data_IF_622203042890
#
_entry.id   IF_622203042890
#
_cell.length_a   1.000
_cell.length_b   1.000
_cell.length_c   1.000
_cell.angle_alpha   90.00
_cell.angle_beta   90.00
_cell.angle_gamma   90.00
#
_symmetry.space_group_name_H-M   'P 1'
#
loop_
_entity.id
_entity.type
_entity.pdbx_description
1 polymer ?
#
# COMPACT_ATOMS: atom_id res chain seq x y z
N UNK A 1 48.45 8.56 -36.41
CA UNK A 1 47.18 8.09 -36.13
C UNK A 1 47.05 6.88 -34.75
N UNK A 2 47.79 5.45 -35.27
CA UNK A 2 48.37 4.28 -33.93
C UNK A 2 48.63 4.76 -32.58
N UNK A 3 49.32 5.88 -32.48
CA UNK A 3 50.13 6.54 -30.81
C UNK A 3 49.00 6.84 -30.58
N UNK A 4 48.23 7.92 -30.71
CA UNK A 4 46.92 8.56 -30.54
C UNK A 4 46.18 7.62 -29.47
N UNK A 5 45.35 6.49 -30.87
CA UNK A 5 44.60 5.69 -30.10
C UNK A 5 45.30 4.88 -29.06
N UNK A 6 46.37 4.89 -28.78
CA UNK A 6 47.21 4.12 -27.44
C UNK A 6 47.05 4.70 -26.21
N UNK A 7 46.82 6.58 -26.50
CA UNK A 7 46.45 7.06 -25.52
C UNK A 7 45.15 7.05 -25.17
N UNK A 8 44.18 7.18 -25.58
CA UNK A 8 43.02 7.41 -26.11
C UNK A 8 42.05 6.57 -25.30
N UNK A 9 42.15 5.70 -25.09
CA UNK A 9 41.84 4.53 -24.66
C UNK A 9 41.72 4.19 -23.28
N UNK A 10 43.40 4.21 -22.55
CA UNK A 10 42.93 4.54 -21.12
C UNK A 10 42.83 5.45 -20.55
N UNK A 11 43.28 7.10 -21.56
CA UNK A 11 42.94 8.00 -20.38
C UNK A 11 41.22 8.02 -21.03
N UNK A 12 40.38 7.62 -21.34
CA UNK A 12 39.03 7.62 -21.65
C UNK A 12 38.47 6.45 -20.70
N UNK A 13 39.06 5.35 -20.19
CA UNK A 13 38.74 4.69 -19.14
C UNK A 13 39.17 5.17 -17.72
N UNK A 14 40.00 5.87 -17.64
CA UNK A 14 40.46 6.86 -16.19
C UNK A 14 39.42 8.05 -16.44
N UNK A 15 38.92 8.49 -17.21
CA UNK A 15 38.03 10.12 -17.13
C UNK A 15 37.07 9.28 -16.74
N UNK A 16 36.19 8.39 -17.29
CA UNK A 16 35.20 7.65 -16.97
C UNK A 16 34.87 6.78 -15.31
N UNK A 17 36.20 6.30 -14.93
CA UNK A 17 36.02 5.90 -13.91
C UNK A 17 36.41 7.20 -12.23
N UNK A 18 37.60 7.59 -12.46
CA UNK A 18 37.61 8.60 -11.73
C UNK A 18 36.46 10.04 -12.09
N UNK A 19 36.72 10.19 -13.07
CA UNK A 19 35.36 11.55 -13.23
C UNK A 19 33.77 10.89 -12.70
N UNK A 20 33.52 9.64 -12.94
CA UNK A 20 32.71 9.26 -12.32
C UNK A 20 32.96 9.12 -10.68
N UNK A 21 33.74 9.53 -9.92
CA UNK A 21 33.75 9.31 -8.88
C UNK A 21 34.10 10.58 -7.99
N UNK A 22 34.20 11.44 -8.81
CA UNK A 22 34.40 12.99 -8.84
C UNK A 22 32.81 13.48 -9.00
N UNK A 23 31.91 13.13 -9.79
CA UNK A 23 30.64 13.51 -9.75
C UNK A 23 29.75 12.82 -8.56
N UNK A 24 30.22 11.40 -8.46
CA UNK A 24 29.89 10.79 -7.60
C UNK A 24 29.66 11.81 -6.02
N UNK A 25 31.03 12.01 -5.88
CA UNK A 25 31.66 13.12 -4.40
C UNK A 25 31.31 13.96 -4.69
N UNK A 26 30.62 15.12 -5.25
CA UNK A 26 29.87 16.30 -5.63
C UNK A 26 28.79 16.15 -5.40
N UNK A 27 27.92 15.06 -5.67
CA UNK A 27 26.62 14.50 -5.61
C UNK A 27 25.97 14.36 -4.27
N UNK A 28 25.29 15.15 -4.48
CA UNK A 28 24.33 16.12 -2.86
C UNK A 28 23.55 14.43 -2.62
N UNK A 29 23.62 13.72 -1.32
CA UNK A 29 23.43 12.81 -1.04
C UNK A 29 21.52 12.87 -0.92
N UNK A 30 20.97 11.87 -1.61
CA UNK A 30 19.46 11.93 -1.23
C UNK A 30 18.64 10.78 -0.27
N UNK A 31 18.45 11.79 0.61
CA UNK A 31 17.45 11.04 2.27
C UNK A 31 16.75 9.71 1.38
N UNK A 32 16.01 9.67 -0.08
CA UNK A 32 15.26 8.63 -0.30
C UNK A 32 15.06 8.53 -1.74
N UNK A 33 14.72 6.87 -1.64
CA UNK A 33 14.44 6.98 -3.31
C UNK A 33 13.08 6.78 -3.51
N UNK A 34 12.37 8.06 -4.31
CA UNK A 34 11.22 8.24 -4.72
C UNK A 34 10.31 6.91 -5.85
N UNK A 35 11.63 6.51 -6.53
CA UNK A 35 11.05 5.30 -7.46
C UNK A 35 10.85 3.49 -6.18
N UNK A 36 11.65 3.66 -5.40
CA UNK A 36 12.18 2.67 -4.68
C UNK A 36 10.57 2.46 -3.32
N UNK A 37 10.89 3.42 -2.55
CA UNK A 37 9.53 3.90 -1.26
C UNK A 37 10.88 3.48 -0.58
N UNK A 38 11.98 3.58 -0.23
CA UNK A 38 12.85 3.03 0.64
C UNK A 38 13.87 4.48 1.13
N UNK A 39 14.60 4.41 2.29
CA UNK A 39 15.77 5.10 3.14
C UNK A 39 16.76 4.66 1.61
N UNK A 40 17.75 5.87 1.21
CA UNK A 40 18.75 5.01 0.51
C UNK A 40 20.05 5.34 1.64
N UNK A 41 21.12 4.75 1.68
CA UNK A 41 22.18 4.83 2.41
C UNK A 41 23.29 6.12 2.08
N UNK A 42 23.83 6.52 3.07
CA UNK A 42 24.00 8.30 3.12
C UNK A 42 25.86 7.54 3.43
N UNK A 43 26.40 8.80 3.44
CA UNK A 43 27.80 9.00 3.39
C UNK A 43 28.49 8.63 4.95
N UNK A 44 27.40 8.92 5.85
CA UNK A 44 27.30 9.12 7.61
C UNK A 44 27.72 7.38 7.86
N UNK A 45 28.71 7.04 7.87
CA UNK A 45 29.16 5.40 7.68
C UNK A 45 30.10 5.34 9.18
N UNK A 46 29.99 5.00 10.27
CA UNK A 46 31.23 4.88 11.36
C UNK A 46 31.06 3.63 11.74
N UNK A 47 31.80 2.88 11.13
CA UNK A 47 31.69 1.02 11.24
C UNK A 47 32.47 0.87 12.87
N UNK A 48 31.98 0.28 13.01
CA UNK A 48 33.30 -0.68 14.32
C UNK A 48 34.33 -1.79 13.46
N UNK A 49 35.10 -2.03 14.50
CA UNK A 49 36.04 -2.78 13.77
C UNK A 49 35.27 -4.52 13.33
N UNK A 50 34.56 -4.42 14.14
CA UNK A 50 33.84 -6.31 14.06
C UNK A 50 32.97 -5.73 12.24
N UNK A 51 32.76 -4.72 11.98
CA UNK A 51 31.72 -4.26 10.92
C UNK A 51 33.05 -4.73 10.17
N UNK A 52 34.20 -4.13 9.97
CA UNK A 52 34.75 -3.92 8.95
C UNK A 52 35.58 -5.62 8.86
N UNK A 53 35.88 -6.42 9.57
CA UNK A 53 36.60 -7.56 9.48
C UNK A 53 35.78 -8.84 8.97
N UNK A 54 34.15 -8.29 9.32
CA UNK A 54 32.93 -8.98 8.85
C UNK A 54 32.35 -8.79 7.56
N UNK A 55 32.99 -7.86 6.84
CA UNK A 55 32.37 -7.17 5.54
C UNK A 55 31.45 -6.42 5.76
N UNK A 56 30.96 -6.74 7.15
CA UNK A 56 29.27 -5.50 6.63
C UNK A 56 29.84 -4.10 6.53
N UNK A 57 30.47 -3.51 6.45
CA UNK A 57 30.72 -2.13 6.25
C UNK A 57 31.21 -1.99 5.27
N UNK A 58 32.08 -3.27 4.35
CA UNK A 58 32.19 -3.41 2.36
C UNK A 58 30.76 -3.53 2.18
N UNK A 59 29.79 -4.05 2.70
CA UNK A 59 28.47 -3.86 1.45
C UNK A 59 27.43 -2.66 2.33
N UNK A 60 27.88 -1.80 3.01
CA UNK A 60 27.36 -0.40 3.19
C UNK A 60 28.04 0.24 2.39
N UNK A 61 29.41 0.65 2.30
CA UNK A 61 29.94 1.36 1.15
C UNK A 61 29.70 0.84 -0.42
N UNK A 62 29.13 -0.68 -0.63
CA UNK A 62 28.69 -0.83 -1.85
C UNK A 62 26.90 0.12 -2.21
N UNK A 63 26.39 0.02 -1.38
CA UNK A 63 24.93 0.43 -0.71
C UNK A 63 24.87 1.55 -1.20
N UNK A 64 25.75 2.54 -0.30
CA UNK A 64 25.96 3.69 -0.36
C UNK A 64 26.31 4.17 -2.22
N UNK A 65 27.49 3.26 -2.20
CA UNK A 65 27.83 4.08 -3.97
C UNK A 65 26.74 3.59 -5.22
N UNK A 66 25.94 2.64 -5.23
CA UNK A 66 24.93 2.55 -5.27
C UNK A 66 23.28 3.78 -5.20
N UNK A 67 23.28 3.28 -4.36
CA UNK A 67 22.44 4.32 -3.78
C UNK A 67 22.23 5.99 -4.22
N UNK A 68 23.63 6.50 -3.91
CA UNK A 68 24.16 8.05 -4.41
C UNK A 68 24.64 8.09 -5.69
N UNK A 69 24.62 6.58 -6.51
CA UNK A 69 25.39 6.99 -8.12
C UNK A 69 24.57 8.06 -8.64
N UNK A 70 25.57 9.10 -9.59
CA UNK A 70 24.62 9.97 -10.55
C UNK A 70 23.84 9.51 -11.38
N UNK A 71 22.60 9.90 -11.24
CA UNK A 71 21.44 9.84 -12.23
C UNK A 71 20.90 8.47 -12.45
N UNK A 72 21.47 7.65 -11.13
CA UNK A 72 20.90 6.19 -10.62
C UNK A 72 19.28 6.28 -11.60
N UNK A 73 18.71 7.21 -11.25
CA UNK A 73 16.94 6.65 -11.69
C UNK A 73 16.68 6.22 -13.27
N UNK A 74 17.94 7.41 -13.83
CA UNK A 74 18.19 7.23 -15.42
C UNK A 74 18.42 5.77 -15.77
N UNK A 75 19.77 5.38 -14.92
CA UNK A 75 20.50 3.88 -15.26
C UNK A 75 19.65 2.80 -15.10
N UNK A 76 19.19 2.77 -13.99
CA UNK A 76 17.67 2.40 -13.26
C UNK A 76 16.57 1.76 -14.54
N UNK A 77 16.02 3.35 -14.88
CA UNK A 77 15.06 2.72 -16.12
C UNK A 77 15.66 2.26 -16.94
N UNK A 78 16.83 2.82 -17.50
CA UNK A 78 17.72 2.07 -18.73
C UNK A 78 17.48 0.54 -18.29
N UNK A 79 17.93 0.13 -17.52
CA UNK A 79 18.15 -1.60 -17.03
C UNK A 79 17.08 -2.50 -17.30
N UNK A 80 16.27 -1.32 -16.32
CA UNK A 80 14.80 -2.32 -16.56
C UNK A 80 14.49 -2.41 -18.05
N UNK A 81 14.37 -1.53 -19.20
CA UNK A 81 14.44 -1.70 -20.70
C UNK A 81 15.51 -2.93 -21.23
N UNK A 82 16.50 -2.61 -20.24
CA UNK A 82 17.21 -3.93 -21.29
C UNK A 82 17.03 -5.30 -20.28
N UNK A 83 16.46 -4.99 -19.88
CA UNK A 83 16.00 -6.82 -19.17
C UNK A 83 15.11 -7.00 -19.77
N UNK A 84 14.13 -5.54 -20.34
CA UNK A 84 12.47 -6.29 -21.14
C UNK A 84 12.77 -6.98 -22.21
N UNK A 85 13.62 -6.04 -22.96
CA UNK A 85 14.45 -6.29 -24.05
C UNK A 85 15.07 -7.74 -24.33
N UNK A 86 15.53 -8.11 -23.22
CA UNK A 86 16.52 -9.48 -22.98
C UNK A 86 15.31 -10.25 -22.42
N UNK A 87 14.21 -10.22 -22.91
CA UNK A 87 13.16 -11.22 -22.38
C UNK A 87 13.22 -11.71 -20.71
N UNK A 88 13.55 -10.82 -19.73
CA UNK A 88 13.38 -11.28 -18.17
C UNK A 88 12.03 -10.73 -17.88
N UNK A 89 11.72 -12.36 -17.34
CA UNK A 89 9.56 -11.93 -17.05
C UNK A 89 9.90 -11.28 -15.88
N UNK A 90 10.66 -11.60 -14.75
CA UNK A 90 10.38 -10.80 -13.62
C UNK A 90 11.41 -9.52 -13.42
N UNK A 91 10.59 -8.31 -12.99
CA UNK A 91 11.38 -7.22 -12.90
C UNK A 91 11.08 -6.41 -10.95
N UNK A 92 11.90 -6.78 -10.18
CA UNK A 92 11.42 -6.64 -8.50
C UNK A 92 9.92 -7.01 -8.38
N UNK A 93 10.03 -8.87 -8.71
CA UNK A 93 8.49 -9.22 -8.78
C UNK A 93 7.04 -8.80 -9.35
N UNK A 94 7.62 -7.46 -10.18
CA UNK A 94 6.46 -7.13 -11.15
C UNK A 94 6.54 -8.03 -12.45
N UNK A 95 5.91 -8.10 -13.36
CA UNK A 95 5.70 -8.21 -14.55
C UNK A 95 5.02 -7.40 -15.48
N UNK A 96 5.55 -6.56 -15.93
CA UNK A 96 5.05 -5.69 -17.44
C UNK A 96 4.11 -6.53 -18.43
N UNK A 97 2.90 -6.76 -18.33
CA UNK A 97 2.18 -7.49 -19.21
C UNK A 97 2.74 -7.27 -20.95
N UNK A 98 2.32 -6.01 -21.26
CA UNK A 98 2.96 -5.37 -22.48
C UNK A 98 2.34 -3.95 -22.47
N UNK A 99 3.33 -3.31 -23.58
CA UNK A 99 3.35 -1.92 -23.55
C UNK A 99 1.73 -1.74 -24.18
N UNK A 100 1.04 -2.18 -24.83
CA UNK A 100 -0.59 -1.69 -24.96
C UNK A 100 -1.65 -1.59 -23.72
N UNK A 101 -1.51 -2.59 -23.11
CA UNK A 101 -2.45 -2.57 -22.29
C UNK A 101 -2.03 -1.83 -21.07
N UNK A 102 -0.80 -2.07 -20.37
CA UNK A 102 -0.33 -0.99 -19.58
C UNK A 102 -0.33 -1.95 -18.28
N UNK A 103 -0.84 -2.81 -18.29
CA UNK A 103 -0.95 -3.83 -17.01
C UNK A 103 -0.07 -4.27 -16.87
N UNK A 104 0.49 -4.18 -14.93
CA UNK A 104 1.49 -4.87 -14.16
C UNK A 104 0.81 -5.69 -13.40
N UNK A 105 1.44 -7.58 -13.56
CA UNK A 105 0.79 -8.51 -12.86
C UNK A 105 2.49 -8.59 -11.49
N UNK A 106 1.78 -9.10 -10.21
CA UNK A 106 2.96 -9.48 -9.81
C UNK A 106 3.11 -11.06 -10.20
N UNK A 107 4.64 -11.43 -9.63
CA UNK A 107 4.89 -12.86 -9.52
C UNK A 107 3.96 -13.50 -8.43
N UNK A 108 3.93 -14.66 -9.14
CA UNK A 108 2.58 -15.72 -8.29
C UNK A 108 2.96 -15.53 -7.09
N UNK A 109 2.46 -16.00 -6.04
CA UNK A 109 2.58 -16.27 -4.60
C UNK A 109 2.90 -17.81 -4.89
N UNK A 110 3.71 -17.78 -3.84
CA UNK A 110 4.18 -19.30 -3.21
C UNK A 110 3.35 -19.97 -2.33
N UNK A 111 2.86 -21.24 -2.34
CA UNK A 111 2.11 -21.70 -1.09
C UNK A 111 2.72 -21.79 0.03
N UNK A 112 1.81 -21.10 1.00
CA UNK A 112 2.59 -20.67 2.38
C UNK A 112 2.88 -21.91 3.29
N UNK A 113 3.59 -21.85 4.14
CA UNK A 113 3.38 -23.06 4.71
C UNK A 113 2.30 -23.18 6.03
N UNK A 114 1.46 -23.86 6.30
CA UNK A 114 0.68 -24.20 7.10
C UNK A 114 1.12 -23.27 8.72
N UNK A 115 2.28 -23.66 9.25
CA UNK A 115 2.88 -22.87 10.26
C UNK A 115 2.83 -21.33 9.89
N UNK A 116 3.66 -20.73 8.87
CA UNK A 116 2.81 -19.01 8.87
C UNK A 116 1.31 -18.80 9.10
N UNK A 117 1.00 -19.26 8.03
CA UNK A 117 -0.65 -19.14 8.58
C UNK A 117 -0.70 -19.30 9.44
N UNK A 118 -0.53 -20.45 10.14
CA UNK A 118 -1.08 -20.43 11.59
C UNK A 118 -0.64 -19.69 12.49
N UNK A 119 0.65 -18.94 12.16
CA UNK A 119 1.22 -17.88 13.05
C UNK A 119 0.54 -16.87 13.29
N UNK A 120 -0.23 -16.28 11.86
CA UNK A 120 -0.99 -15.43 11.52
C UNK A 120 -2.24 -15.45 12.71
N UNK A 121 -2.92 -16.68 11.94
CA UNK A 121 -4.08 -16.96 13.18
C UNK A 121 -4.48 -16.81 14.59
N UNK A 122 -2.87 -16.88 15.27
CA UNK A 122 -2.92 -17.14 16.25
C UNK A 122 -2.98 -15.39 16.75
N UNK A 123 -2.11 -14.71 15.76
CA UNK A 123 -2.26 -13.03 16.49
C UNK A 123 -3.27 -12.77 16.43
N UNK A 124 -4.46 -12.93 15.56
CA UNK A 124 -5.79 -12.59 15.67
C UNK A 124 -6.43 -13.46 16.55
N UNK A 125 -5.65 -14.30 17.05
CA UNK A 125 -6.87 -15.11 18.24
C UNK A 125 -6.52 -14.05 19.42
N UNK A 126 -5.08 -14.05 19.67
CA UNK A 126 -4.48 -13.52 20.74
C UNK A 126 -5.13 -11.73 21.01
N UNK A 127 -5.55 -11.13 19.74
CA UNK A 127 -6.20 -10.09 19.84
C UNK A 127 -7.76 -10.15 19.93
N UNK A 128 -8.46 -10.88 19.49
CA UNK A 128 -9.96 -11.42 19.59
C UNK A 128 -10.13 -11.58 21.20
N UNK A 129 -9.03 -12.61 21.70
CA UNK A 129 -9.20 -13.30 22.94
C UNK A 129 -9.09 -11.69 24.03
N UNK A 130 -7.94 -10.87 23.88
CA UNK A 130 -7.86 -9.75 24.17
C UNK A 130 -8.48 -8.86 24.44
N UNK A 131 -9.52 -8.43 23.61
CA UNK A 131 -10.75 -7.49 23.26
C UNK A 131 -12.13 -8.47 23.77
N UNK A 132 -12.13 -9.71 23.67
CA UNK A 132 -13.04 -10.37 24.77
C UNK A 132 -12.74 -9.60 26.25
N UNK A 133 -12.18 -9.56 26.73
CA UNK A 133 -11.72 -9.40 28.52
C UNK A 133 -12.81 -8.05 29.07
N UNK A 134 -12.99 -6.77 27.44
CA UNK A 134 -13.51 -5.71 27.51
C UNK A 134 -15.14 -5.82 26.91
N UNK A 135 -15.31 -6.99 26.55
CA UNK A 135 -16.62 -7.18 25.85
C UNK A 135 -16.64 -6.64 24.54
N UNK A 136 -15.41 -6.61 23.92
CA UNK A 136 -15.31 -5.46 22.44
C UNK A 136 -15.33 -6.60 21.45
N UNK A 137 -16.29 -6.55 20.56
CA UNK A 137 -16.39 -7.69 19.48
C UNK A 137 -15.44 -7.42 18.69
N UNK A 138 -14.67 -8.01 17.95
CA UNK A 138 -13.59 -8.27 17.02
C UNK A 138 -14.00 -9.07 15.18
N UNK A 139 -13.69 -8.77 14.35
CA UNK A 139 -13.85 -8.98 12.94
C UNK A 139 -12.63 -8.67 12.06
N UNK A 140 -11.83 -10.07 11.31
CA UNK A 140 -10.63 -9.55 10.58
C UNK A 140 -11.73 -9.93 9.22
N UNK A 141 -11.33 -8.64 8.26
CA UNK A 141 -11.91 -8.97 6.86
C UNK A 141 -10.36 -8.61 5.97
N UNK A 142 -10.48 -9.57 5.58
CA UNK A 142 -9.08 -9.83 3.74
C UNK A 142 -9.99 -9.30 2.77
N UNK A 143 -9.36 -7.68 2.25
CA UNK A 143 -9.61 -7.33 1.12
C UNK A 143 -8.90 -7.82 0.05
N UNK A 144 -9.44 -8.07 -0.87
CA UNK A 144 -8.82 -8.93 -2.05
C UNK A 144 -8.05 -7.75 -2.78
N UNK A 145 -6.65 -8.48 -2.67
CA UNK A 145 -5.50 -7.84 -3.46
C UNK A 145 -5.41 -8.30 -4.89
N UNK A 146 -4.78 -6.90 -5.18
CA UNK A 146 -4.54 -6.89 -6.90
C UNK A 146 -3.90 -7.97 -7.48
N UNK A 147 -2.89 -8.37 -5.92
CA UNK A 147 -1.34 -9.35 -6.62
C UNK A 147 -2.28 -10.90 -6.69
N UNK A 148 -3.35 -10.98 -5.88
CA UNK A 148 -4.16 -12.42 -5.75
C UNK A 148 -4.97 -12.75 -7.00
N UNK A 149 -6.05 -11.29 -6.95
CA UNK A 149 -7.16 -11.83 -8.23
C UNK A 149 -6.67 -11.40 -10.06
N UNK A 150 -5.44 -10.46 -9.51
CA UNK A 150 -4.75 -10.26 -11.26
C UNK A 150 -3.89 -10.69 -11.70
N UNK A 151 -4.58 -12.26 -12.46
CA UNK A 151 -3.79 -13.11 -12.83
C UNK A 151 -3.29 -13.12 -14.69
N UNK A 152 -4.34 -12.56 -15.19
CA UNK A 152 -4.89 -12.33 -16.51
C UNK A 152 -4.35 -10.80 -17.13
N UNK A 153 -3.85 -10.51 -18.34
CA UNK A 153 -3.51 -11.37 -18.99
C UNK A 153 -1.78 -11.97 -18.74
N UNK A 154 -1.80 -13.22 -18.93
CA UNK A 154 -0.22 -13.45 -17.99
C UNK A 154 0.37 -14.49 -18.91
N UNK A 155 1.47 -14.78 -19.62
CA UNK A 155 1.93 -15.48 -20.55
C UNK A 155 1.78 -17.78 -19.25
N UNK A 156 1.63 -18.15 -20.71
CA UNK A 156 1.36 -19.53 -20.40
C UNK A 156 2.11 -20.31 -19.98
N UNK A 157 3.54 -19.94 -19.64
CA UNK A 157 4.59 -20.37 -18.96
C UNK A 157 4.67 -19.86 -17.21
N UNK A 158 3.77 -19.26 -17.06
CA UNK A 158 3.94 -18.28 -15.50
C UNK A 158 3.52 -19.60 -14.17
N UNK A 159 3.65 -19.89 -13.77
CA UNK A 159 4.07 -20.61 -12.24
C UNK A 159 2.64 -20.37 -11.72
N UNK A 160 1.82 -21.47 -11.33
CA UNK A 160 0.18 -21.60 -11.00
C UNK A 160 0.62 -20.38 -9.46
N UNK A 161 -0.08 -19.59 -9.03
CA UNK A 161 -0.80 -18.48 -8.58
C UNK A 161 -1.31 -19.50 -7.35
N UNK A 162 -0.74 -19.68 -5.53
CA UNK A 162 -1.62 -19.45 -4.58
C UNK A 162 -1.99 -19.13 -3.89
N UNK A 163 -1.80 -17.74 -4.13
CA UNK A 163 -2.97 -16.97 -3.54
C UNK A 163 -4.45 -16.80 -2.85
N UNK A 164 -5.24 -17.25 -3.90
CA UNK A 164 -6.62 -18.02 -3.37
C UNK A 164 -6.22 -19.19 -2.46
N UNK A 165 -5.54 -19.77 -2.89
CA UNK A 165 -5.37 -21.34 -1.53
C UNK A 165 -4.82 -20.50 -0.24
N UNK A 166 -3.89 -20.00 -0.55
CA UNK A 166 -3.63 -19.15 0.89
C UNK A 166 -4.36 -18.62 2.03
N UNK A 167 -5.06 -17.66 0.97
CA UNK A 167 -6.05 -16.86 1.77
C UNK A 167 -7.05 -17.98 2.08
N UNK A 168 -7.84 -19.07 1.23
CA UNK A 168 -8.62 -19.89 1.89
C UNK A 168 -8.08 -20.60 2.91
N UNK A 169 -7.20 -20.86 3.44
CA UNK A 169 -6.59 -21.83 3.58
C UNK A 169 -6.11 -20.90 5.46
N UNK A 170 -6.40 -19.53 5.69
CA UNK A 170 -6.35 -18.66 6.25
C UNK A 170 -7.16 -18.46 6.89
N UNK A 171 -8.76 -18.56 6.30
CA UNK A 171 -9.33 -18.29 6.62
C UNK A 171 -10.52 -19.42 7.45
N UNK A 172 -9.58 -20.63 7.23
CA UNK A 172 -10.07 -21.92 7.82
C UNK A 172 -9.42 -22.20 9.11
N UNK A 173 -8.13 -21.76 9.25
CA UNK A 173 -7.26 -21.48 10.23
C UNK A 173 -7.85 -20.35 11.62
N UNK A 174 -7.84 -18.83 11.18
CA UNK A 174 -8.66 -18.41 11.65
C UNK A 174 -10.03 -18.46 12.16
N UNK A 175 -10.84 -19.19 11.42
CA UNK A 175 -12.25 -19.96 11.95
C UNK A 175 -12.19 -20.85 13.42
N UNK A 176 -11.30 -21.76 13.03
CA UNK A 176 -11.14 -22.89 13.93
C UNK A 176 -10.27 -22.60 15.05
N UNK A 177 -9.40 -21.32 14.86
CA UNK A 177 -9.06 -20.34 16.26
C UNK A 177 -10.28 -19.36 16.91
N UNK A 178 -11.46 -19.53 16.40
CA UNK A 178 -12.59 -19.07 17.17
C UNK A 178 -12.78 -17.30 16.59
N UNK A 179 -12.02 -16.95 16.01
CA UNK A 179 -12.17 -15.62 15.37
C UNK A 179 -13.32 -15.09 14.49
N UNK A 180 -14.14 -14.35 14.40
CA UNK A 180 -15.14 -14.01 13.53
C UNK A 180 -14.03 -13.36 12.47
N UNK A 181 -14.42 -13.56 11.06
CA UNK A 181 -13.43 -13.32 9.65
C UNK A 181 -14.44 -13.08 8.74
N UNK A 182 -14.26 -12.49 8.01
CA UNK A 182 -14.86 -12.87 6.48
C UNK A 182 -13.71 -12.56 5.22
N UNK A 183 -14.02 -12.72 4.15
CA UNK A 183 -13.57 -12.97 2.44
C UNK A 183 -14.29 -12.00 2.29
N UNK A 184 -13.72 -10.62 1.69
CA UNK A 184 -14.23 -9.60 1.21
C UNK A 184 -14.62 -10.14 -0.22
N UNK A 185 -13.71 -10.75 -0.47
CA UNK A 185 -13.90 -11.39 -2.10
C UNK A 185 -15.43 -11.98 -2.61
N UNK A 186 -15.87 -13.16 -1.48
CA UNK A 186 -16.45 -13.54 -1.69
C UNK A 186 -18.08 -12.74 -1.13
N UNK A 187 -18.11 -11.65 -0.80
CA UNK A 187 -18.93 -11.37 -1.16
C UNK A 187 -19.38 -10.09 -2.49
N UNK A 188 -18.25 -10.11 -2.94
CA UNK A 188 -18.05 -8.87 -4.36
C UNK A 188 -18.13 -9.72 -5.87
N UNK A 189 -17.54 -11.61 -5.96
CA UNK A 189 -17.05 -12.56 -6.58
C UNK A 189 -18.15 -12.13 -7.63
N UNK A 190 -19.83 -11.87 -7.34
CA UNK A 190 -20.60 -12.44 -8.86
C UNK A 190 -20.50 -10.78 -9.44
N UNK A 191 -19.92 -9.81 -9.44
CA UNK A 191 -19.53 -8.87 -9.89
C UNK A 191 -17.91 -8.17 -10.06
N UNK A 192 -17.36 -9.35 -9.91
CA UNK A 192 -16.07 -9.09 -9.92
C UNK A 192 -15.32 -9.10 -11.50
N UNK A 193 -14.49 -8.01 -11.38
CA UNK A 193 -14.06 -7.49 -12.68
C UNK A 193 -12.04 -6.81 -12.08
N UNK A 194 -11.22 -7.44 -12.74
CA UNK A 194 -9.77 -7.08 -12.13
C UNK A 194 -9.82 -5.53 -13.04
N UNK A 195 -9.97 -5.24 -13.87
CA UNK A 195 -10.00 -4.35 -14.76
C UNK A 195 -10.81 -3.08 -14.23
N UNK A 196 -11.73 -3.22 -13.75
CA UNK A 196 -12.55 -2.15 -12.82
C UNK A 196 -12.08 -2.07 -11.54
N UNK A 197 -12.08 -3.14 -11.00
CA UNK A 197 -11.43 -3.27 -9.47
C UNK A 197 -10.19 -2.29 -9.52
N UNK A 198 -9.36 -2.71 -9.84
CA UNK A 198 -7.62 -2.31 -10.04
C UNK A 198 -7.21 -1.47 -11.24
N UNK A 199 -6.03 -0.41 -10.41
CA UNK A 199 -5.40 0.30 -11.49
C UNK A 199 -4.43 -0.88 -12.27
N UNK A 200 -4.14 -0.57 -13.60
CA UNK A 200 -2.85 -1.19 -13.71
C UNK A 200 -1.35 -1.41 -13.51
N UNK A 201 -1.30 -0.01 -13.30
CA UNK A 201 0.43 0.32 -12.66
C UNK A 201 0.18 0.43 -11.27
N UNK A 202 -0.46 0.63 -10.23
CA UNK A 202 -0.49 0.47 -8.81
C UNK A 202 -1.24 -0.94 -8.49
N UNK A 203 -0.74 -1.08 -7.52
CA UNK A 203 -1.41 -2.40 -6.62
C UNK A 203 -2.46 -2.29 -5.88
N UNK A 204 -3.07 -0.62 -5.44
CA UNK A 204 -4.53 -1.04 -4.71
C UNK A 204 -5.17 -0.90 -6.16
N UNK A 205 -6.54 -1.03 -5.17
CA UNK A 205 -7.49 -0.87 -6.13
C UNK A 205 -7.98 0.87 -6.98
N UNK A 206 -8.85 0.56 -8.19
CA UNK A 206 -9.67 2.39 -7.86
C UNK A 206 -10.55 2.34 -7.15
N UNK A 207 -11.34 3.68 -7.23
CA UNK A 207 -12.53 3.97 -6.60
C UNK A 207 -13.47 3.10 -6.49
N UNK A 208 -13.67 2.86 -7.51
CA UNK A 208 -14.67 1.88 -8.33
C UNK A 208 -14.44 0.54 -7.81
N UNK A 209 -14.10 -0.13 -7.45
CA UNK A 209 -13.13 -1.09 -6.52
C UNK A 209 -13.24 -0.76 -5.39
N UNK A 210 -12.61 0.00 -4.66
CA UNK A 210 -13.12 0.44 -3.43
C UNK A 210 -14.36 0.50 -3.12
N UNK A 211 -15.05 0.91 -3.96
CA UNK A 211 -16.95 1.14 -3.16
C UNK A 211 -17.16 -0.23 -3.47
N UNK A 212 -16.86 -0.95 -4.36
CA UNK A 212 -17.43 -2.43 -4.63
C UNK A 212 -17.32 -3.09 -3.12
N UNK A 213 -16.07 -3.03 -2.78
CA UNK A 213 -15.04 -3.10 -1.14
C UNK A 213 -16.04 -2.74 -0.37
N UNK A 214 -16.27 -1.78 -0.02
CA UNK A 214 -16.85 -0.45 1.05
C UNK A 214 -18.44 -1.08 1.09
N UNK A 215 -18.96 -1.43 -0.10
CA UNK A 215 -20.56 -2.04 -0.07
C UNK A 215 -20.43 -3.27 0.54
N UNK A 216 -19.80 -4.37 0.26
CA UNK A 216 -19.42 -5.25 0.94
C UNK A 216 -19.13 -5.20 2.37
N UNK A 217 -17.94 -4.43 2.64
CA UNK A 217 -17.62 -4.34 4.16
C UNK A 217 -19.15 -4.01 4.94
N UNK A 218 -19.50 -3.00 4.42
CA UNK A 218 -20.67 -2.29 5.31
C UNK A 218 -22.11 -3.35 5.22
N UNK A 219 -22.45 -3.96 4.26
CA UNK A 219 -23.11 -5.02 4.38
C UNK A 219 -23.00 -5.81 5.44
N UNK A 220 -21.66 -6.49 5.75
CA UNK A 220 -21.45 -7.64 6.67
C UNK A 220 -21.19 -6.79 7.96
N UNK A 221 -20.66 -5.62 8.40
CA UNK A 221 -20.57 -5.01 8.91
C UNK A 221 -21.79 -4.60 9.67
N UNK A 222 -23.14 -4.11 8.85
CA UNK A 222 -24.13 -4.11 9.34
C UNK A 222 -25.08 -4.97 9.75
N UNK A 223 -25.01 -6.22 9.25
CA UNK A 223 -25.39 -7.80 9.95
C UNK A 223 -24.98 -7.98 11.35
N UNK A 224 -23.23 -7.37 11.56
CA UNK A 224 -22.98 -7.62 12.48
C UNK A 224 -23.18 -7.27 13.79
N UNK A 225 -23.97 -5.73 13.74
CA UNK A 225 -24.13 -4.69 14.45
C UNK A 225 -25.38 -4.67 14.26
N UNK A 226 -26.23 -5.49 13.91
CA UNK A 226 -27.69 -5.82 14.22
C UNK A 226 -28.52 -4.32 13.57
N UNK A 227 -27.82 -3.91 12.81
CA UNK A 227 -28.31 -2.64 12.36
C UNK A 227 -28.44 -2.51 11.20
N UNK A 228 -29.58 -1.37 10.18
CA UNK A 228 -29.75 -1.40 8.79
C UNK A 228 -29.17 -0.27 8.32
N UNK A 229 -27.32 -0.37 8.15
CA UNK A 229 -26.96 0.66 7.94
C UNK A 229 -27.02 0.09 6.09
N UNK A 230 -27.25 1.60 5.38
CA UNK A 230 -27.31 1.47 3.97
C UNK A 230 -26.02 2.03 3.28
N UNK A 231 -25.01 1.35 2.58
CA UNK A 231 -24.21 2.39 1.75
C UNK A 231 -24.52 3.40 1.01
N UNK A 232 -24.08 4.35 0.77
CA UNK A 232 -24.14 5.63 0.18
C UNK A 232 -24.24 5.38 -1.43
N UNK A 233 -24.89 5.31 -1.91
CA UNK A 233 -24.91 5.35 -3.47
C UNK A 233 -23.86 5.64 -4.34
N UNK A 234 -23.04 5.12 -5.39
CA UNK A 234 -22.47 5.86 -5.95
C UNK A 234 -23.11 6.59 -7.48
N UNK A 235 -22.78 7.51 -7.25
CA UNK A 235 -24.02 8.36 -7.65
C UNK A 235 -22.60 9.01 -8.95
N UNK A 236 -22.72 9.08 -10.22
CA UNK A 236 -22.01 9.62 -11.26
C UNK A 236 -21.50 11.18 -11.23
N UNK A 237 -22.79 11.95 -10.71
CA UNK A 237 -22.74 12.83 -9.99
C UNK A 237 -21.69 13.48 -9.46
N UNK A 238 -21.01 13.22 -8.62
CA UNK A 238 -20.21 12.69 -7.60
C UNK A 238 -18.84 12.31 -8.14
N UNK A 239 -18.65 12.00 -9.17
CA UNK A 239 -18.01 11.29 -9.79
C UNK A 239 -16.73 12.36 -10.65
N UNK A 240 -15.59 12.33 -10.17
CA UNK A 240 -14.44 13.81 -10.34
C UNK A 240 -13.11 12.66 -10.65
N UNK A 241 -12.81 13.29 -11.60
CA UNK A 241 -11.56 12.27 -12.23
C UNK A 241 -10.19 13.44 -12.45
N UNK A 242 -9.31 12.95 -11.88
CA UNK A 242 -7.78 14.09 -12.33
C UNK A 242 -7.03 13.73 -13.31
N UNK A 243 -6.64 15.43 -14.26
CA UNK A 243 -5.89 15.05 -15.25
C UNK A 243 -4.13 14.68 -15.08
N UNK A 244 -3.86 14.52 -14.04
CA UNK A 244 -2.82 14.14 -13.32
C UNK A 244 -2.06 13.16 -14.21
N UNK A 245 -0.74 13.12 -13.98
CA UNK A 245 -0.15 11.70 -14.01
C UNK A 245 -0.38 10.81 -13.00
N UNK A 246 -0.54 9.88 -13.28
CA UNK A 246 -0.39 9.01 -12.03
C UNK A 246 0.78 7.85 -12.29
N UNK A 247 1.28 8.00 -10.93
CA UNK A 247 2.52 7.43 -10.71
C UNK A 247 2.25 5.96 -9.51
N UNK A 248 2.11 4.79 -10.58
CA UNK A 248 1.06 3.99 -9.26
C UNK A 248 2.75 2.96 -9.07
N UNK A 249 2.47 2.56 -7.88
CA UNK A 249 3.34 2.38 -7.28
C UNK A 249 4.43 0.72 -7.32
N UNK A 250 3.84 0.18 -8.53
CA UNK A 250 4.35 -1.00 -9.16
C UNK A 250 4.91 -0.63 -10.34
N UNK A 251 4.34 0.47 -10.96
CA UNK A 251 5.41 1.39 -12.37
C UNK A 251 6.72 1.89 -11.61
N UNK A 252 6.51 2.96 -10.73
CA UNK A 252 7.25 3.47 -9.78
C UNK A 252 8.42 2.58 -9.51
N UNK A 253 8.15 1.06 -8.83
CA UNK A 253 9.37 0.36 -9.09
C UNK A 253 10.21 -0.53 -10.45
N UNK A 254 9.33 -0.58 -11.34
CA UNK A 254 9.81 -0.42 -12.50
C UNK A 254 10.66 1.02 -13.42
N UNK A 255 10.81 2.13 -12.84
CA UNK A 255 11.20 3.15 -12.81
C UNK A 255 10.11 3.98 -14.04
N UNK A 256 8.84 3.80 -13.86
CA UNK A 256 8.08 4.82 -14.51
C UNK A 256 8.03 4.19 -16.30
N UNK A 257 8.29 2.78 -16.44
CA UNK A 257 8.74 2.48 -18.19
C UNK A 257 7.45 1.58 -18.39
N UNK A 258 6.05 1.56 -17.83
CA UNK A 258 5.51 0.93 -18.68
C UNK A 258 3.99 2.22 -18.30
N UNK A 259 3.91 2.15 -20.17
CA UNK A 259 3.13 3.57 -20.58
C UNK A 259 1.49 2.80 -20.36
N UNK A 260 0.64 3.62 -19.34
CA UNK A 260 -0.69 3.73 -19.31
C UNK A 260 -1.29 4.75 -19.05
N UNK A 261 -2.74 4.63 -19.04
CA UNK A 261 -3.45 5.67 -18.68
C UNK A 261 -4.65 5.43 -17.69
N UNK A 262 -3.74 5.22 -16.78
CA UNK A 262 -4.53 4.80 -15.06
C UNK A 262 -4.95 6.56 -15.03
N UNK A 263 -6.32 6.51 -14.41
CA UNK A 263 -6.80 7.83 -14.26
C UNK A 263 -7.45 7.81 -12.54
N UNK A 264 -6.78 8.67 -11.46
CA UNK A 264 -6.96 8.62 -10.36
C UNK A 264 -8.76 9.35 -10.64
N UNK A 265 -9.33 8.69 -9.61
CA UNK A 265 -11.19 9.16 -9.67
C UNK A 265 -11.53 9.13 -7.91
N UNK A 266 -12.41 9.76 -8.27
CA UNK A 266 -13.22 9.89 -6.62
C UNK A 266 -15.09 9.91 -6.94
N UNK A 267 -15.12 9.29 -5.42
CA UNK A 267 -17.19 9.32 -5.91
C UNK A 267 -17.21 9.59 -4.51
N UNK A 268 -17.57 11.07 -4.66
CA UNK A 268 -16.91 11.34 -3.26
C UNK A 268 -18.95 12.42 -2.90
N UNK A 269 -19.93 12.39 -2.30
CA UNK A 269 -20.63 13.60 -1.98
C UNK A 269 -19.67 14.73 -1.72
N UNK A 270 -20.62 15.68 -2.11
CA UNK A 270 -20.18 17.37 -1.11
C UNK A 270 -20.85 17.51 0.09
N UNK A 271 -21.18 16.88 0.49
CA UNK A 271 -20.79 16.38 2.56
C UNK A 271 -19.77 15.77 2.99
N UNK A 272 -18.92 15.84 2.30
CA UNK A 272 -17.61 15.00 2.83
C UNK A 272 -16.93 16.32 3.28
N UNK A 273 -16.74 17.23 2.56
CA UNK A 273 -16.09 18.07 2.76
C UNK A 273 -16.61 19.17 4.15
N UNK A 274 -17.43 19.03 4.79
CA UNK A 274 -18.34 19.82 5.57
C UNK A 274 -18.79 19.17 6.90
N UNK A 275 -19.07 17.57 6.33
CA UNK A 275 -19.79 16.85 7.67
C UNK A 275 -18.89 16.33 8.94
N UNK A 276 -17.65 16.57 8.81
CA UNK A 276 -16.59 15.93 9.67
C UNK A 276 -15.88 17.06 10.77
N UNK A 277 -15.62 16.58 11.90
CA UNK A 277 -14.77 16.90 12.92
C UNK A 277 -13.18 15.59 12.65
N UNK A 278 -12.39 16.07 11.91
CA UNK A 278 -11.16 15.03 11.55
C UNK A 278 -9.53 15.55 12.64
N UNK A 279 -9.26 14.33 13.69
CA UNK A 279 -8.49 14.26 14.57
C UNK A 279 -7.00 14.03 13.55
N UNK A 280 -6.03 14.45 13.87
CA UNK A 280 -4.76 13.83 13.29
C UNK A 280 -4.40 13.34 14.86
N UNK A 281 -4.68 11.57 15.08
CA UNK A 281 -4.37 11.41 16.45
C UNK A 281 -5.79 11.34 17.23
N UNK A 282 -5.50 11.27 18.72
CA UNK A 282 -7.07 11.36 19.40
C UNK A 282 -7.43 12.73 19.65
N UNK A 283 -8.72 12.92 19.94
CA UNK A 283 -9.78 13.80 20.28
C UNK A 283 -9.10 14.39 21.35
N UNK A 284 -8.72 13.60 22.44
CA UNK A 284 -7.97 14.78 23.84
C UNK A 284 -6.73 15.49 23.34
N UNK A 285 -5.71 14.59 22.29
CA UNK A 285 -4.68 15.35 21.53
C UNK A 285 -5.10 16.87 21.12
N UNK A 286 -6.10 16.89 20.86
CA UNK A 286 -7.00 18.35 19.96
C UNK A 286 -6.00 18.26 18.41
N UNK A 287 -5.88 17.84 17.83
CA UNK A 287 -4.95 18.04 16.77
C UNK A 287 -6.29 17.89 15.66
N UNK A 288 -6.77 18.80 15.21
CA UNK A 288 -7.45 18.64 14.08
C UNK A 288 -6.79 19.07 12.52
N UNK A 289 -7.52 18.24 11.89
CA UNK A 289 -7.20 18.60 10.27
C UNK A 289 -8.26 19.48 9.23
N UNK A 290 -8.40 19.73 8.34
CA UNK A 290 -9.51 19.97 7.72
C UNK A 290 -9.08 18.51 6.45
N UNK A 291 -10.68 18.86 5.83
CA UNK A 291 -10.46 17.48 5.14
C UNK A 291 -9.93 16.79 3.85
N UNK A 292 -9.59 18.09 3.07
CA UNK A 292 -8.41 18.07 1.82
C UNK A 292 -6.97 17.80 2.17
N UNK A 293 -6.49 17.93 3.44
CA UNK A 293 -4.77 17.83 4.05
C UNK A 293 -5.24 16.58 4.44
N UNK A 294 -6.32 15.41 4.74
CA UNK A 294 -6.18 14.45 5.08
C UNK A 294 -6.75 13.18 3.69
N UNK A 295 -7.52 13.86 2.61
CA UNK A 295 -8.07 13.31 1.90
C UNK A 295 -8.19 14.18 0.56
N UNK A 296 -7.91 13.57 -0.64
CA UNK A 296 -7.82 14.54 -1.81
C UNK A 296 -6.77 15.22 -2.07
N UNK A 297 -5.29 15.67 -1.28
CA UNK A 297 -4.89 16.49 -1.31
C UNK A 297 -4.41 16.51 -2.79
N UNK A 298 -4.32 15.39 -3.83
CA UNK A 298 -4.16 15.80 -5.21
C UNK A 298 -5.13 16.94 -6.01
N UNK A 299 -6.33 16.50 -5.40
CA UNK A 299 -7.30 17.79 -5.79
C UNK A 299 -6.74 19.36 -6.21
N UNK A 300 -5.70 19.88 -5.01
CA UNK A 300 -5.18 21.11 -5.28
C UNK A 300 -3.87 21.26 -5.73
N UNK A 301 -3.27 19.84 -6.27
CA UNK A 301 -2.07 19.90 -6.81
C UNK A 301 -2.14 20.47 -8.29
N UNK A 302 -0.73 21.17 -9.02
CA UNK A 302 -1.07 21.41 -10.60
C UNK A 302 -1.61 20.57 -11.52
N UNK A 303 -2.19 20.48 -12.33
CA UNK A 303 -2.98 19.39 -13.02
C UNK A 303 -1.54 18.71 -13.80
N UNK A 304 -0.05 19.34 -14.13
CA UNK A 304 1.17 18.66 -14.75
C UNK A 304 1.54 17.92 -13.13
N UNK A 305 1.32 18.01 -12.29
CA UNK A 305 1.76 17.43 -11.38
C UNK A 305 1.72 15.93 -11.22
N UNK A 306 2.59 15.22 -11.12
CA UNK A 306 2.81 13.52 -10.81
C UNK A 306 2.33 13.61 -9.52
N UNK A 307 1.27 12.42 -9.52
CA UNK A 307 0.51 12.00 -8.51
C UNK A 307 0.61 10.52 -7.98
N UNK A 308 0.56 10.00 -6.85
CA UNK A 308 0.40 8.71 -6.58
C UNK A 308 -0.80 8.56 -5.70
N UNK A 309 -0.87 7.33 -4.89
CA UNK A 309 -2.06 6.76 -4.46
C UNK A 309 -2.60 8.34 -3.07
N UNK A 310 -1.49 8.34 -2.37
CA UNK A 310 -1.27 8.28 -0.84
C UNK A 310 -1.85 10.42 -1.26
N UNK A 311 -0.94 10.88 -2.45
CA UNK A 311 -1.34 12.07 -2.52
C UNK A 311 -3.35 12.50 -3.23
N UNK A 312 -3.41 11.38 -3.93
CA UNK A 312 -4.97 10.86 -4.64
C UNK A 312 -5.77 10.74 -3.14
N UNK A 313 -5.72 10.29 -2.46
CA UNK A 313 -6.61 9.25 -1.26
C UNK A 313 -6.13 9.93 0.03
N UNK A 314 -5.43 9.20 0.91
CA UNK A 314 -4.99 9.47 1.65
C UNK A 314 -3.83 8.72 1.73
N UNK A 315 -2.56 9.18 2.97
CA UNK A 315 -2.01 9.04 3.71
C UNK A 315 -2.01 7.77 4.52
N UNK A 316 -1.36 7.01 5.16
CA UNK A 316 -1.22 6.30 6.54
C UNK A 316 -0.36 7.25 7.27
N UNK A 317 -1.93 7.15 8.18
CA UNK A 317 -1.87 8.20 9.67
C UNK A 317 -1.28 6.56 10.95
N UNK A 318 -0.68 6.75 11.67
CA UNK A 318 -0.84 6.62 13.06
C UNK A 318 -2.06 5.86 13.47
N UNK A 319 -2.77 7.28 13.80
CA UNK A 319 -4.32 7.54 14.07
C UNK A 319 -4.46 9.03 13.43
N UNK A 320 -6.00 8.28 12.98
CA UNK A 320 -6.92 9.68 12.54
C UNK A 320 -8.07 8.97 13.56
N UNK A 321 -8.87 10.20 13.85
CA UNK A 321 -9.84 10.05 14.38
C UNK A 321 -11.15 11.36 13.53
N UNK A 322 -12.34 10.07 13.10
CA UNK A 322 -13.43 11.04 12.34
C UNK A 322 -14.26 11.28 13.09
N UNK A 323 -15.03 12.20 13.53
CA UNK A 323 -16.44 12.20 14.43
C UNK A 323 -17.10 13.06 13.20
N UNK A 324 -18.28 12.65 13.19
CA UNK A 324 -19.57 12.73 12.62
C UNK A 324 -20.72 13.00 12.94
N UNK A 325 -21.50 14.35 13.05
CA UNK A 325 -22.60 14.57 13.42
C UNK A 325 -23.69 14.34 12.87
N UNK A 326 -23.65 13.90 11.79
CA UNK A 326 -24.72 13.05 10.79
C UNK A 326 -25.08 11.29 10.58
N UNK A 327 -24.64 10.73 11.55
CA UNK A 327 -24.00 9.64 11.78
C UNK A 327 -25.51 8.77 11.64
N UNK A 328 -25.54 7.15 11.12
CA UNK A 328 -26.49 6.23 10.83
C UNK A 328 -26.38 5.61 12.10
N UNK A 329 -25.49 5.22 12.29
CA UNK A 329 -25.30 4.38 14.25
C UNK A 329 -24.52 5.25 15.18
N UNK A 330 -24.59 5.44 16.15
CA UNK A 330 -24.14 6.43 17.59
C UNK A 330 -22.54 5.42 17.70
N UNK A 331 -22.31 4.45 17.59
CA UNK A 331 -21.04 3.70 17.62
C UNK A 331 -20.11 4.26 17.27
N UNK A 332 -18.78 4.23 18.18
CA UNK A 332 -17.36 4.00 17.84
C UNK A 332 -17.26 2.90 16.98
N UNK A 333 -16.78 2.79 16.16
CA UNK A 333 -15.74 1.92 15.40
C UNK A 333 -13.98 2.34 15.21
N UNK A 334 -13.26 1.28 15.81
CA UNK A 334 -12.30 1.26 14.98
C UNK A 334 -11.66 0.35 14.01
N UNK A 335 -10.99 0.77 12.78
CA UNK A 335 -10.57 0.51 12.06
C UNK A 335 -9.06 0.18 11.94
N UNK A 336 -8.34 -0.99 12.35
CA UNK A 336 -7.14 -1.47 12.15
C UNK A 336 -6.69 -1.85 10.56
N UNK A 337 -5.96 -1.05 9.97
CA UNK A 337 -6.18 -1.03 8.30
C UNK A 337 -4.50 -1.21 7.71
N UNK A 338 -4.69 -1.29 6.43
CA UNK A 338 -3.53 -0.80 5.49
C UNK A 338 -4.01 0.10 4.55
N UNK A 339 -2.95 0.30 3.88
CA UNK A 339 -3.36 1.30 2.56
C UNK A 339 -4.66 1.41 1.58
N UNK A 340 -5.22 0.03 1.24
CA UNK A 340 -6.42 -0.25 0.74
C UNK A 340 -7.47 0.62 1.33
N UNK A 341 -7.63 1.00 2.41
CA UNK A 341 -8.83 1.65 3.53
C UNK A 341 -8.84 2.82 2.94
N UNK A 342 -7.57 3.39 2.87
CA UNK A 342 -7.31 4.82 2.59
C UNK A 342 -8.73 5.80 1.71
N UNK A 343 -8.67 5.21 0.77
CA UNK A 343 -10.32 5.49 -0.56
C UNK A 343 -11.20 5.18 -0.04
N UNK A 344 -11.87 4.36 1.06
CA UNK A 344 -12.89 4.58 1.55
C UNK A 344 -13.20 4.76 3.08
N UNK A 345 -12.24 5.31 3.50
CA UNK A 345 -12.35 5.83 5.05
C UNK A 345 -13.74 6.84 5.45
N UNK A 346 -14.01 7.77 4.12
CA UNK A 346 -14.99 8.91 4.95
C UNK A 346 -15.69 8.29 4.47
N UNK A 347 -15.82 7.41 3.16
CA UNK A 347 -17.42 6.58 2.88
C UNK A 347 -17.78 5.53 4.40
N UNK A 348 -16.98 5.06 5.21
CA UNK A 348 -17.27 4.26 6.32
C UNK A 348 -17.48 5.09 7.11
N UNK A 349 -16.87 6.33 7.78
CA UNK A 349 -16.98 7.33 8.51
C UNK A 349 -18.38 8.19 8.36
N UNK A 350 -18.92 8.25 7.73
CA UNK A 350 -20.58 8.77 7.03
C UNK A 350 -21.13 7.88 7.48
N UNK A 351 -21.17 6.68 8.14
CA UNK A 351 -22.26 5.95 9.00
C UNK A 351 -22.20 5.70 10.58
N UNK A 352 -20.99 5.96 11.03
CA UNK A 352 -21.04 6.28 12.69
C UNK A 352 -20.26 7.54 13.39
N UNK A 353 -20.97 7.40 14.59
CA UNK A 353 -21.07 8.59 14.52
C UNK A 353 -19.15 9.16 15.54
N UNK A 354 -18.47 8.06 15.66
CA UNK A 354 -17.00 8.00 15.63
C UNK A 354 -16.63 6.56 14.76
N UNK A 355 -15.59 7.10 13.89
CA UNK A 355 -14.57 6.18 13.41
C UNK A 355 -13.26 6.06 13.95
N UNK A 356 -12.39 5.66 14.58
CA UNK A 356 -11.23 6.03 14.77
C UNK A 356 -10.29 4.66 13.83
N UNK A 357 -9.21 5.35 12.98
CA UNK A 357 -8.15 4.49 12.13
C UNK A 357 -6.79 4.14 12.55
N UNK A 358 -6.60 2.96 12.76
CA UNK A 358 -5.74 2.90 13.11
C UNK A 358 -4.67 1.83 11.96
N UNK A 359 -3.12 2.73 11.89
CA UNK A 359 -2.19 1.95 11.06
C UNK A 359 -1.11 1.35 12.20
N UNK A 360 -0.75 0.03 12.22
CA UNK A 360 0.04 -0.13 13.19
C UNK A 360 1.68 -0.31 12.57
N UNK A 361 1.65 0.00 11.90
CA UNK A 361 3.26 0.12 10.85
C UNK A 361 3.78 1.34 11.34
N UNK A 362 2.67 2.23 12.34
CA UNK A 362 3.48 3.86 12.87
C UNK A 362 3.22 3.98 14.01
N UNK A 363 2.35 2.54 14.82
CA UNK A 363 1.68 2.91 15.99
C UNK A 363 3.08 1.73 16.98
N UNK A 364 3.33 2.55 18.20
CA UNK A 364 4.11 2.14 18.79
C UNK A 364 3.74 2.61 20.53
N UNK A 365 2.19 1.49 20.48
CA UNK A 365 1.70 1.59 21.00
C UNK A 365 1.05 -0.16 21.63
N UNK A 366 1.41 -0.52 22.50
CA UNK A 366 1.00 -2.23 23.05
C UNK A 366 -1.03 -2.05 22.64
N UNK A 367 -1.32 -2.68 21.43
CA UNK A 367 -2.23 -2.87 20.77
C UNK A 367 -3.68 -2.86 21.07
N UNK A 368 -3.61 -4.46 22.58
CA UNK A 368 -4.85 -4.88 22.85
C UNK A 368 -5.31 -3.63 23.91
N UNK A 369 -3.97 -3.10 25.18
CA UNK A 369 -3.94 -2.40 26.16
C UNK A 369 -4.66 -1.36 25.13
N UNK A 370 -4.18 -0.97 24.32
CA UNK A 370 -4.48 0.70 23.37
C UNK A 370 -6.12 0.68 23.38
N UNK A 371 -6.60 -0.17 22.01
CA UNK A 371 -8.06 -0.58 21.70
C UNK A 371 -8.72 -0.90 22.97
N UNK A 372 -8.16 -1.58 24.00
CA UNK A 372 -9.36 -1.29 25.48
C UNK A 372 -9.32 -0.31 26.25
N UNK A 373 -8.56 0.91 25.92
CA UNK A 373 -8.86 2.34 25.99
C UNK A 373 -9.43 3.03 25.87
N UNK A 374 -9.89 2.52 24.26
CA UNK A 374 -10.64 3.33 23.47
C UNK A 374 -12.69 3.53 24.12
N UNK A 375 -12.23 2.13 24.52
CA UNK A 375 -14.05 1.75 24.69
C UNK A 375 -14.65 1.03 23.64
N UNK A 376 -14.35 0.86 22.48
CA UNK A 376 -14.98 1.03 21.97
C UNK A 376 -16.15 0.09 21.22
N UNK A 377 -17.35 0.32 20.49
CA UNK A 377 -18.18 -1.04 20.62
C UNK A 377 -18.33 -1.83 19.26
N UNK A 378 -16.94 -1.63 18.79
CA UNK A 378 -16.85 -2.66 17.52
C UNK A 378 -14.82 -2.29 16.88
N UNK A 379 -14.48 -3.15 17.10
CA UNK A 379 -13.06 -3.28 16.22
C UNK A 379 -13.22 -4.00 14.67
N UNK A 380 -12.83 -3.86 14.00
CA UNK A 380 -12.18 -4.12 12.65
C UNK A 380 -11.04 -3.98 12.30
N UNK A 381 -10.59 -5.49 11.71
CA UNK A 381 -8.84 -5.61 11.04
C UNK A 381 -9.30 -5.62 9.57
N UNK A 382 -9.22 -4.53 8.41
CA UNK A 382 -9.25 -4.70 7.28
C UNK A 382 -7.27 -4.74 6.33
N UNK A 383 -7.48 -5.77 6.25
CA UNK A 383 -6.38 -6.02 5.58
C UNK A 383 -6.13 -6.58 4.21
N UNK A 384 -5.32 -6.48 2.87
CA UNK A 384 -5.20 -7.19 1.76
C UNK A 384 -4.69 -8.27 2.04
N UNK A 385 -5.51 -8.90 1.23
CA UNK A 385 -5.01 -10.71 1.58
C UNK A 385 -3.58 -11.02 1.50
N UNK A 386 -2.82 -10.57 1.14
CA UNK A 386 -1.14 -10.38 0.68
C UNK A 386 -0.41 -10.21 2.45
N UNK A 387 -1.83 -9.23 3.47
CA UNK A 387 -0.86 -8.94 4.32
C UNK A 387 -1.25 -10.21 5.47
N UNK A 388 -0.23 -10.60 5.74
CA UNK A 388 0.15 -12.06 7.11
C UNK A 388 0.78 -11.31 8.07
N UNK A 389 1.09 -10.30 8.33
CA UNK A 389 1.76 -9.42 9.84
C UNK A 389 0.40 -8.34 10.11
N UNK A 390 0.44 -8.40 11.74
CA UNK A 390 -0.58 -8.27 12.58
C UNK A 390 0.82 -6.66 12.78
N UNK A 391 1.55 -6.61 12.96
CA UNK A 391 2.96 -5.69 13.45
C UNK A 391 4.08 -5.76 12.51
N UNK A 392 4.42 -4.99 12.07
CA UNK A 392 5.75 -5.30 11.52
C UNK A 392 7.36 -5.67 12.46
N UNK A 393 8.31 -6.21 12.05
CA UNK A 393 9.03 -6.36 12.91
C UNK A 393 9.84 -6.18 13.14
#
# INVERSE_FOLDING_TARGET
MRKIQMYLLPITFFCIIFGGFVVHVLTVDRPQSEMENRPLESANLSPSLQEIFSGAWSKQVETYISDQFPARDTWMRNYVYFQRAMGKTYLNDKYAVDDKSGWIISKPAEAKPDKELASFASDLQKLSEGLAEKNIPFTYYSLPAKATYSREPSPSYMPDDAGIANNMRLHELVTAAGVDNVRLYDEMKNDFSVERNFFKTDHHWTIRGAYSGYQALMKTMSERLGESIKPIPYEEANTYCLKNKFAGSWNKILYMTVNNHDQICYNEPASFATQFTIYDGTIEGGVTAPYDAVYGRAKKMSPDAVVNYADAYSRDFAELTIVNNHYDSDKHIVVIKDSYFNSIQFHVASHFKELTILDLRYLDKDVISYLQSMHPDYVVLAYNDRNLKLMPE
#
